data_IF_511720454106
#
_entry.id   IF_511720454106
#
_cell.length_a   1.000
_cell.length_b   1.000
_cell.length_c   1.000
_cell.angle_alpha   90.00
_cell.angle_beta   90.00
_cell.angle_gamma   90.00
#
_symmetry.space_group_name_H-M   'P 1'
#
loop_
_entity.id
_entity.type
_entity.pdbx_description
1 polymer ?
#
# COMPACT_ATOMS: atom_id res chain seq x y z
N UNK A 1 -24.28 -10.51 8.68
CA UNK A 1 -24.64 -11.70 9.82
C UNK A 1 -23.26 -12.32 9.45
N UNK A 2 -23.15 -13.10 11.20
CA UNK A 2 -21.21 -13.52 11.28
C UNK A 2 -21.69 -15.10 10.82
N UNK A 3 -22.91 -15.35 10.29
CA UNK A 3 -22.51 -16.73 10.23
C UNK A 3 -22.47 -17.15 8.09
N UNK A 4 -23.29 -15.73 7.90
CA UNK A 4 -22.58 -15.45 6.42
C UNK A 4 -21.32 -15.35 6.39
N UNK A 5 -20.61 -14.41 7.13
CA UNK A 5 -19.21 -14.36 6.85
C UNK A 5 -18.52 -15.54 6.99
N UNK A 6 -18.59 -16.13 8.54
CA UNK A 6 -18.03 -17.74 8.24
C UNK A 6 -18.19 -18.44 7.24
N UNK A 7 -19.63 -18.75 6.79
CA UNK A 7 -19.66 -19.67 5.85
C UNK A 7 -18.84 -18.96 3.95
N UNK A 8 -19.02 -18.03 3.90
CA UNK A 8 -18.14 -17.15 2.99
C UNK A 8 -16.56 -17.06 3.22
N UNK A 9 -16.12 -16.79 4.01
CA UNK A 9 -14.73 -16.28 4.57
C UNK A 9 -13.56 -17.30 5.22
N UNK A 10 -14.58 -18.12 6.13
CA UNK A 10 -13.70 -18.89 7.38
C UNK A 10 -13.65 -18.02 8.39
N UNK A 11 -13.38 -18.69 9.75
CA UNK A 11 -13.32 -18.86 10.71
C UNK A 11 -12.06 -17.67 10.42
N UNK A 12 -10.81 -17.85 10.03
CA UNK A 12 -9.80 -17.13 10.26
C UNK A 12 -10.30 -15.35 9.55
N UNK A 13 -11.27 -15.40 8.99
CA UNK A 13 -11.36 -13.69 8.61
C UNK A 13 -12.12 -13.43 9.47
N UNK A 14 -12.49 -14.15 10.82
CA UNK A 14 -13.28 -13.53 12.16
C UNK A 14 -12.15 -12.95 13.31
N UNK A 15 -10.66 -13.97 13.08
CA UNK A 15 -9.63 -13.52 14.12
C UNK A 15 -8.72 -12.72 13.43
N UNK A 16 -8.57 -12.06 12.24
CA UNK A 16 -8.01 -11.12 11.28
C UNK A 16 -8.97 -9.64 12.12
N UNK A 17 -10.33 -10.08 11.29
CA UNK A 17 -10.96 -8.65 11.84
C UNK A 17 -10.64 -8.69 14.00
N UNK A 18 -10.88 -9.70 14.60
CA UNK A 18 -10.74 -9.38 15.92
C UNK A 18 -9.36 -8.76 16.12
N UNK A 19 -8.33 -9.27 15.85
CA UNK A 19 -7.18 -8.91 15.83
C UNK A 19 -7.01 -7.40 15.67
N UNK A 20 -7.69 -6.93 14.28
CA UNK A 20 -7.49 -5.48 14.02
C UNK A 20 -8.34 -4.86 14.86
N UNK A 21 -9.44 -5.10 15.42
CA UNK A 21 -10.30 -4.33 16.33
C UNK A 21 -9.87 -4.08 17.56
N UNK A 22 -9.01 -5.43 18.18
CA UNK A 22 -8.64 -5.17 19.14
C UNK A 22 -7.05 -4.63 19.58
N UNK A 23 -6.45 -4.76 18.07
CA UNK A 23 -5.57 -3.77 18.56
C UNK A 23 -5.58 -2.19 18.28
N UNK A 24 -6.96 -1.88 17.59
CA UNK A 24 -7.22 0.00 17.89
C UNK A 24 -7.78 -0.02 19.34
N UNK A 25 -8.56 -0.85 19.77
CA UNK A 25 -8.77 -0.44 21.17
C UNK A 25 -8.07 -0.65 22.13
N UNK A 26 -7.17 -1.83 22.12
CA UNK A 26 -5.85 -2.00 23.02
C UNK A 26 -4.79 -0.80 23.09
N UNK A 27 -4.84 -0.50 21.97
CA UNK A 27 -3.61 0.77 21.63
C UNK A 27 -4.13 2.10 21.14
N UNK A 28 -3.95 1.92 19.93
CA UNK A 28 -4.32 3.29 19.29
C UNK A 28 -6.10 4.65 20.10
N UNK A 29 -7.07 3.91 19.86
CA UNK A 29 -7.94 4.42 21.20
C UNK A 29 -8.08 3.88 22.08
N UNK A 30 -7.05 3.45 22.65
CA UNK A 30 -7.02 3.35 24.37
C UNK A 30 -6.36 4.55 25.10
N UNK A 31 -7.36 5.51 26.24
CA UNK A 31 -6.73 6.85 26.10
C UNK A 31 -5.57 6.03 27.76
N UNK A 32 -5.39 5.03 28.50
CA UNK A 32 -4.67 4.56 29.30
C UNK A 32 -3.49 3.69 28.76
N UNK A 33 -3.73 3.91 27.38
CA UNK A 33 -2.15 2.87 27.10
C UNK A 33 -0.65 4.14 27.05
N UNK A 34 0.13 3.75 27.72
CA UNK A 34 1.17 3.89 28.32
C UNK A 34 2.46 4.38 27.61
N UNK A 35 1.86 3.77 26.47
CA UNK A 35 3.78 4.05 25.64
C UNK A 35 3.61 2.42 25.46
N UNK A 36 4.43 2.48 24.11
CA UNK A 36 4.85 1.21 23.72
C UNK A 36 5.97 0.78 23.92
N UNK A 37 6.56 -0.45 23.38
CA UNK A 37 7.64 -1.58 24.60
C UNK A 37 9.10 -0.64 24.07
N UNK A 38 8.70 -0.02 22.64
CA UNK A 38 10.47 0.68 22.22
C UNK A 38 10.75 1.59 23.06
N UNK A 39 10.31 2.50 23.88
CA UNK A 39 10.27 3.14 25.34
C UNK A 39 10.70 4.75 24.62
N UNK A 40 10.38 4.91 23.51
CA UNK A 40 10.55 6.27 22.53
C UNK A 40 9.24 7.01 22.96
N UNK A 41 9.32 8.39 22.88
CA UNK A 41 8.12 9.24 22.94
C UNK A 41 7.72 9.70 21.55
N UNK A 42 6.40 9.13 21.40
CA UNK A 42 5.91 9.34 19.83
C UNK A 42 5.37 10.71 19.07
N UNK A 43 5.84 11.56 20.06
CA UNK A 43 5.51 12.77 19.96
C UNK A 43 6.54 13.83 19.54
N UNK A 44 7.47 13.39 19.96
CA UNK A 44 8.75 13.43 19.65
C UNK A 44 9.65 12.90 18.29
N UNK A 45 9.89 13.45 17.02
CA UNK A 45 10.39 13.54 16.29
C UNK A 45 11.55 13.11 15.78
N UNK A 46 12.34 13.90 16.99
CA UNK A 46 13.74 14.30 17.15
C UNK A 46 14.24 13.10 18.23
N UNK A 47 13.46 12.24 19.37
CA UNK A 47 13.58 11.05 19.90
C UNK A 47 13.91 10.11 18.66
N UNK A 48 14.92 9.22 18.49
CA UNK A 48 15.11 8.88 16.97
C UNK A 48 15.81 7.34 17.33
N UNK A 49 16.19 7.39 18.54
CA UNK A 49 17.51 6.04 18.89
C UNK A 49 15.95 5.06 19.59
N UNK A 50 15.30 4.48 18.95
CA UNK A 50 14.59 3.04 19.59
C UNK A 50 14.46 2.33 18.50
N UNK A 51 13.84 1.06 19.31
CA UNK A 51 13.65 0.25 17.60
C UNK A 51 14.65 -1.05 17.97
N UNK A 52 14.37 -1.79 17.11
CA UNK A 52 15.84 -3.45 16.76
C UNK A 52 15.77 -3.80 15.94
N UNK A 53 16.95 -4.84 15.00
CA UNK A 53 17.09 -5.41 14.45
C UNK A 53 16.02 -6.57 14.02
N UNK A 54 14.79 -6.42 15.00
CA UNK A 54 13.87 -7.49 14.63
C UNK A 54 13.08 -7.44 13.89
N UNK A 55 13.41 -7.82 12.48
CA UNK A 55 11.82 -7.37 11.39
C UNK A 55 11.02 -8.21 11.71
N UNK A 56 11.16 -9.25 12.49
CA UNK A 56 10.18 -10.72 12.10
C UNK A 56 9.12 -10.48 12.85
N UNK A 57 9.42 -10.21 14.18
CA UNK A 57 8.61 -10.26 15.21
C UNK A 57 8.14 -11.77 15.81
N UNK A 58 6.37 -11.62 16.20
CA UNK A 58 5.79 -13.27 15.90
C UNK A 58 5.31 -13.36 14.37
N UNK A 59 6.05 -14.51 14.52
CA UNK A 59 5.91 -15.72 12.93
C UNK A 59 4.18 -15.82 13.07
N UNK A 60 3.41 -15.90 13.68
CA UNK A 60 2.04 -16.21 13.20
C UNK A 60 1.48 -15.14 12.91
N UNK A 61 2.14 -13.80 13.54
CA UNK A 61 1.44 -12.04 12.89
C UNK A 61 2.15 -11.39 12.01
N UNK A 62 3.55 -11.96 11.54
CA UNK A 62 4.26 -11.65 10.71
C UNK A 62 4.20 -12.28 9.19
N UNK A 63 2.16 -12.38 8.58
CA UNK A 63 2.10 -12.77 7.57
C UNK A 63 2.02 -11.81 6.71
N UNK A 64 1.23 -10.51 6.84
CA UNK A 64 0.94 -9.32 5.91
C UNK A 64 2.66 -8.92 5.26
N UNK A 65 3.15 -8.42 5.78
CA UNK A 65 4.26 -8.01 5.56
C UNK A 65 5.53 -9.16 4.74
N UNK A 66 5.40 -10.57 5.05
CA UNK A 66 6.13 -11.93 4.23
C UNK A 66 4.90 -11.44 2.92
N UNK A 67 4.09 -11.87 2.71
CA UNK A 67 3.06 -11.83 1.54
C UNK A 67 3.46 -10.79 0.79
N UNK A 68 3.19 -9.24 1.14
CA UNK A 68 3.98 -8.17 0.62
C UNK A 68 5.31 -8.19 -0.20
N UNK A 69 6.25 -8.80 0.41
CA UNK A 69 7.08 -9.03 0.12
C UNK A 69 7.26 -10.16 -0.73
N UNK A 70 6.97 -11.01 -0.82
CA UNK A 70 6.49 -12.02 -1.56
C UNK A 70 5.93 -11.71 -3.08
N UNK A 71 4.84 -11.17 -2.98
CA UNK A 71 4.64 -10.44 -4.64
C UNK A 71 5.29 -9.85 -4.97
N UNK A 72 6.47 -9.06 -4.58
CA UNK A 72 7.72 -8.18 -5.04
C UNK A 72 8.46 -9.29 -6.13
N UNK A 73 9.10 -10.30 -4.62
CA UNK A 73 9.90 -10.93 -5.13
C UNK A 73 10.53 -12.45 -4.79
N UNK A 74 9.03 -13.16 -4.45
CA UNK A 74 9.24 -14.85 -4.26
C UNK A 74 9.63 -15.61 -5.63
N UNK A 75 10.62 -16.28 -5.25
CA UNK A 75 11.49 -17.09 -6.39
C UNK A 75 10.25 -17.67 -7.34
N UNK A 76 10.54 -17.11 -9.41
CA UNK A 76 10.19 -17.62 -9.91
C UNK A 76 11.03 -18.46 -10.33
N UNK A 77 9.64 -19.60 -11.04
CA UNK A 77 10.16 -20.57 -11.99
C UNK A 77 11.22 -22.03 -10.87
N UNK A 78 10.42 -22.04 -9.95
CA UNK A 78 10.89 -23.18 -8.92
C UNK A 78 10.00 -24.16 -8.77
N UNK A 79 8.50 -24.03 -9.09
CA UNK A 79 7.50 -25.02 -9.07
C UNK A 79 7.04 -24.80 -7.69
N UNK A 80 6.98 -24.10 -6.81
CA UNK A 80 6.57 -23.64 -5.48
C UNK A 80 6.28 -22.40 -5.57
N UNK A 81 4.92 -22.57 -4.85
CA UNK A 81 4.17 -20.87 -4.61
C UNK A 81 3.95 -19.98 -6.01
N UNK A 82 3.80 -19.11 -5.64
CA UNK A 82 3.80 -17.67 -7.24
C UNK A 82 4.98 -17.26 -7.44
N UNK A 83 5.07 -16.35 -8.26
CA UNK A 83 5.98 -15.54 -8.76
C UNK A 83 5.78 -14.45 -8.56
N UNK A 84 6.79 -13.93 -7.91
CA UNK A 84 7.45 -12.70 -7.62
C UNK A 84 7.33 -11.79 -9.17
N UNK A 85 6.67 -10.31 -8.68
CA UNK A 85 6.99 -9.13 -9.85
C UNK A 85 8.67 -9.22 -10.60
N UNK A 86 9.26 -9.25 -9.40
CA UNK A 86 10.90 -8.92 -9.33
C UNK A 86 11.61 -9.45 -9.07
N UNK A 87 11.29 -11.02 -9.01
CA UNK A 87 12.24 -12.27 -8.39
C UNK A 87 13.63 -11.90 -8.19
N UNK A 88 13.99 -12.06 -9.13
CA UNK A 88 15.73 -12.40 -9.88
C UNK A 88 16.25 -11.09 -9.70
N UNK A 89 15.53 -9.82 -10.24
CA UNK A 89 16.16 -8.03 -10.27
C UNK A 89 16.56 -7.72 -8.96
N UNK A 90 15.90 -7.81 -7.86
CA UNK A 90 16.03 -6.74 -6.91
C UNK A 90 16.24 -7.67 -5.55
N UNK A 91 16.84 -7.38 -4.33
CA UNK A 91 16.54 -7.58 -3.04
C UNK A 91 15.40 -6.71 -1.94
N UNK A 92 15.26 -7.25 -1.10
CA UNK A 92 14.02 -6.64 -0.21
C UNK A 92 14.95 -6.17 1.16
N UNK A 93 14.87 -5.09 1.51
CA UNK A 93 15.10 -3.96 2.61
C UNK A 93 13.52 -4.17 3.93
N UNK A 94 13.59 -5.20 4.35
CA UNK A 94 12.36 -5.20 5.00
C UNK A 94 12.19 -4.13 6.30
N UNK A 95 11.66 -3.30 6.74
CA UNK A 95 11.21 -2.17 7.74
C UNK A 95 9.86 -2.34 8.42
N UNK A 96 10.17 -2.90 9.37
CA UNK A 96 9.12 -3.29 10.43
C UNK A 96 8.35 -1.92 10.86
N UNK A 97 7.41 -1.10 10.70
CA UNK A 97 7.41 -0.01 10.88
C UNK A 97 5.39 0.29 11.30
N UNK A 98 4.96 -1.20 11.04
CA UNK A 98 3.44 -1.15 11.63
C UNK A 98 3.59 -2.15 12.55
N UNK A 99 2.66 -1.47 13.85
CA UNK A 99 2.64 -2.39 15.12
C UNK A 99 1.26 -3.34 14.81
N UNK A 100 0.52 -3.63 15.58
CA UNK A 100 -1.01 -4.33 16.46
C UNK A 100 -1.52 -2.91 15.77
N UNK A 101 -2.73 -2.17 15.30
CA UNK A 101 -2.70 -1.73 14.84
C UNK A 101 -2.78 -0.61 13.67
N UNK A 102 -3.13 0.85 14.00
CA UNK A 102 -2.69 1.39 12.89
C UNK A 102 -1.37 2.10 13.13
N UNK A 103 -0.43 2.73 11.87
CA UNK A 103 1.07 3.00 12.01
C UNK A 103 0.71 4.07 12.84
N UNK A 104 1.94 4.74 13.35
CA UNK A 104 2.18 5.63 13.88
C UNK A 104 3.19 6.88 13.02
N UNK A 105 2.76 7.97 12.56
CA UNK A 105 3.08 8.62 11.83
C UNK A 105 5.00 9.04 11.63
N UNK A 106 5.50 8.96 12.97
CA UNK A 106 6.88 8.97 13.75
C UNK A 106 7.39 8.01 13.00
N UNK A 107 6.99 6.82 12.93
CA UNK A 107 7.63 5.48 12.76
C UNK A 107 8.08 5.31 11.04
N UNK A 108 6.50 5.80 10.73
CA UNK A 108 6.47 5.97 9.01
C UNK A 108 7.71 7.15 8.39
N UNK A 109 7.31 8.22 9.06
CA UNK A 109 8.37 8.93 8.93
C UNK A 109 10.04 8.50 9.07
N UNK A 110 10.20 7.99 9.67
CA UNK A 110 11.80 7.79 10.57
C UNK A 110 11.86 6.05 9.60
N UNK A 111 10.55 4.93 9.20
CA UNK A 111 11.31 4.43 8.13
C UNK A 111 11.31 4.52 6.82
N UNK A 112 10.63 5.46 6.29
CA UNK A 112 11.09 6.28 4.66
C UNK A 112 12.31 6.89 4.53
N UNK A 113 12.73 7.53 5.59
CA UNK A 113 14.43 7.73 5.86
C UNK A 113 15.18 7.17 5.70
N UNK A 114 15.22 5.64 6.82
CA UNK A 114 15.88 5.29 7.27
C UNK A 114 16.32 4.22 5.41
N UNK A 115 14.85 3.75 4.87
CA UNK A 115 14.97 2.94 4.04
C UNK A 115 15.79 3.71 2.51
N UNK A 116 15.62 5.30 2.52
CA UNK A 116 16.48 5.91 1.28
C UNK A 116 17.46 6.49 1.86
N UNK A 117 18.17 6.12 2.95
CA UNK A 117 19.54 6.49 3.60
C UNK A 117 20.28 5.40 3.34
N UNK A 118 20.17 3.97 3.63
CA UNK A 118 20.01 2.51 3.09
C UNK A 118 19.82 2.44 1.90
N UNK A 119 19.97 3.19 0.29
CA UNK A 119 19.54 2.84 -0.50
C UNK A 119 18.44 2.20 -1.53
N UNK A 120 17.34 2.06 -0.91
CA UNK A 120 16.19 1.70 -1.43
C UNK A 120 15.99 2.87 -2.42
N UNK A 121 15.20 2.05 -3.88
CA UNK A 121 15.06 3.06 -4.61
C UNK A 121 13.68 3.11 -5.08
N UNK A 122 12.90 1.73 -4.26
CA UNK A 122 11.54 1.63 -4.44
C UNK A 122 11.02 1.29 -2.91
N UNK A 123 10.05 2.47 -2.97
CA UNK A 123 9.54 1.73 -1.19
C UNK A 123 8.38 1.16 -1.29
N UNK A 124 7.40 0.07 -0.89
CA UNK A 124 6.17 -0.10 -0.62
C UNK A 124 5.41 -0.23 0.37
N UNK A 125 4.94 1.12 0.65
CA UNK A 125 3.56 0.99 1.95
C UNK A 125 2.64 0.47 1.94
N UNK A 126 2.41 -0.70 2.27
CA UNK A 126 1.16 -1.71 2.08
C UNK A 126 0.29 -1.26 3.42
N UNK A 127 -0.08 0.07 3.62
CA UNK A 127 -0.83 0.60 4.96
C UNK A 127 -1.41 1.62 4.89
N UNK A 128 -1.85 2.13 5.55
CA UNK A 128 -2.75 3.36 5.90
C UNK A 128 -3.85 4.02 7.04
N UNK A 129 -4.32 5.19 6.83
CA UNK A 129 -5.71 5.43 7.95
C UNK A 129 -6.09 6.81 7.55
N UNK A 130 -6.95 7.11 8.22
CA UNK A 130 -8.06 8.34 7.61
C UNK A 130 -7.67 9.60 8.96
N UNK A 131 -6.98 9.08 9.89
CA UNK A 131 -6.53 10.08 10.66
C UNK A 131 -5.53 10.80 10.80
N UNK A 132 -5.10 12.41 11.02
CA UNK A 132 -3.94 12.79 11.12
C UNK A 132 -3.88 12.88 12.73
N UNK A 133 -2.49 12.07 12.81
CA UNK A 133 -1.92 12.86 13.79
C UNK A 133 -0.69 13.66 14.10
N UNK A 134 0.69 13.00 12.83
CA UNK A 134 1.46 14.22 13.11
C UNK A 134 1.51 13.98 11.27
N UNK A 135 0.95 14.23 10.72
CA UNK A 135 0.76 13.96 8.69
C UNK A 135 2.19 14.52 8.06
N UNK A 136 2.67 15.74 8.69
CA UNK A 136 3.45 16.85 8.13
C UNK A 136 5.02 15.78 8.30
N UNK A 137 5.44 15.18 9.07
CA UNK A 137 6.29 14.29 9.42
C UNK A 137 6.76 13.66 8.43
N UNK A 138 5.67 12.60 7.83
CA UNK A 138 5.83 11.66 6.78
C UNK A 138 5.87 12.35 5.45
N UNK A 139 5.09 13.74 5.36
CA UNK A 139 4.96 14.70 3.79
C UNK A 139 6.55 14.79 3.95
N UNK A 140 7.45 15.36 5.22
CA UNK A 140 8.31 16.01 5.09
C UNK A 140 9.54 14.49 4.35
N UNK A 141 9.09 13.51 4.98
CA UNK A 141 9.81 12.40 4.38
C UNK A 141 9.76 11.84 3.04
N UNK A 142 8.51 12.01 2.92
CA UNK A 142 8.25 11.74 1.64
C UNK A 142 8.85 12.96 0.41
N UNK A 143 9.19 13.97 0.69
CA UNK A 143 9.85 15.19 0.28
C UNK A 143 11.55 14.77 0.54
N UNK A 144 11.90 14.21 1.48
CA UNK A 144 13.32 13.49 1.42
C UNK A 144 13.93 12.48 1.24
N UNK A 145 12.79 11.54 0.45
CA UNK A 145 12.63 10.43 -0.02
C UNK A 145 12.84 10.81 -1.59
N UNK A 146 12.27 12.00 -2.13
CA UNK A 146 12.34 12.51 -3.35
C UNK A 146 13.43 12.95 -3.65
N UNK A 147 14.36 13.98 -2.61
CA UNK A 147 15.71 14.37 -2.92
C UNK A 147 16.36 12.87 -2.92
N UNK A 148 16.35 11.80 -2.60
CA UNK A 148 17.11 10.78 -2.35
C UNK A 148 17.00 9.98 -3.44
N UNK A 149 16.05 10.00 -4.72
CA UNK A 149 14.91 9.52 -5.90
C UNK A 149 14.90 8.41 -5.78
N UNK A 150 14.25 8.67 -4.47
CA UNK A 150 13.38 7.35 -4.27
C UNK A 150 11.42 6.74 -4.25
N UNK A 151 11.00 6.39 -5.37
CA UNK A 151 9.74 6.22 -5.54
C UNK A 151 9.16 5.69 -4.14
N UNK A 152 8.01 6.47 -3.87
CA UNK A 152 7.05 5.55 -2.89
C UNK A 152 5.71 5.31 -3.47
N UNK A 153 5.43 4.07 -3.28
CA UNK A 153 4.32 3.20 -3.68
C UNK A 153 3.29 3.11 -2.91
N UNK A 154 2.19 3.18 -2.29
CA UNK A 154 1.41 3.24 -1.12
C UNK A 154 -0.26 2.57 -1.41
N UNK A 155 -0.99 1.86 -1.04
CA UNK A 155 -2.11 0.92 -0.94
C UNK A 155 -3.48 1.76 -0.82
N UNK A 156 -3.96 2.55 -2.06
CA UNK A 156 -4.97 3.33 -1.82
C UNK A 156 -6.07 2.98 -0.37
N UNK A 157 -6.09 1.45 0.03
CA UNK A 157 -6.99 1.86 1.34
C UNK A 157 -8.34 0.45 0.96
N UNK A 158 -9.18 -0.15 2.04
CA UNK A 158 -10.24 -0.85 1.23
C UNK A 158 -11.49 -1.08 1.84
N UNK A 159 -12.06 0.72 2.36
CA UNK A 159 -13.06 1.20 2.61
C UNK A 159 -13.95 1.14 1.85
N UNK A 160 -13.97 0.86 0.48
CA UNK A 160 -14.96 1.34 -0.60
C UNK A 160 -14.96 2.48 -1.04
N UNK A 161 -14.31 3.75 -0.38
CA UNK A 161 -14.58 5.33 -0.27
C UNK A 161 -14.28 5.72 -1.87
N UNK A 162 -15.14 6.79 -2.42
CA UNK A 162 -14.32 8.03 -3.69
C UNK A 162 -13.89 8.96 -2.62
N UNK A 163 -12.33 8.70 -3.04
CA UNK A 163 -11.50 9.89 -2.50
C UNK A 163 -11.59 11.57 -2.71
N UNK A 164 -12.02 11.56 -3.68
CA UNK A 164 -12.98 12.73 -4.39
C UNK A 164 -13.87 13.00 -4.93
N UNK A 165 -14.89 12.63 -3.86
CA UNK A 165 -16.12 13.07 -4.50
C UNK A 165 -16.86 14.61 -4.80
N UNK A 166 -17.71 14.49 -5.70
CA UNK A 166 -17.99 15.40 -6.23
C UNK A 166 -18.83 16.78 -5.65
N UNK A 167 -19.22 16.55 -4.40
CA UNK A 167 -19.43 17.69 -3.63
C UNK A 167 -18.19 18.25 -3.08
N UNK A 168 -17.13 17.77 -3.59
CA UNK A 168 -15.51 18.27 -2.78
C UNK A 168 -15.03 18.61 -1.84
N UNK A 169 -15.70 17.44 -0.83
CA UNK A 169 -15.06 17.06 0.48
C UNK A 169 -14.33 16.02 0.35
N UNK A 170 -13.27 15.97 -0.30
CA UNK A 170 -12.39 15.03 -0.56
C UNK A 170 -12.00 14.24 1.25
N UNK A 171 -11.52 12.98 0.93
CA UNK A 171 -11.64 12.11 1.91
C UNK A 171 -10.02 11.74 2.17
N UNK A 172 -9.56 12.60 3.60
CA UNK A 172 -8.70 12.51 3.65
C UNK A 172 -8.01 11.12 3.86
N UNK A 173 -7.15 10.18 3.03
CA UNK A 173 -6.35 9.39 3.32
C UNK A 173 -4.93 9.28 3.89
N UNK A 174 -4.34 8.84 4.69
CA UNK A 174 -2.84 9.38 5.08
C UNK A 174 -1.98 7.85 5.02
N UNK A 175 -0.76 7.78 4.71
CA UNK A 175 0.23 8.81 3.83
C UNK A 175 -0.64 9.67 3.04
N UNK A 176 -0.17 11.04 2.76
CA UNK A 176 -0.99 11.39 1.52
C UNK A 176 0.32 12.73 1.29
N UNK A 177 0.29 12.64 0.29
CA UNK A 177 1.47 13.82 -0.60
C UNK A 177 0.89 15.14 -0.82
N UNK A 178 -0.38 15.35 -0.71
CA UNK A 178 -0.86 16.39 -1.04
C UNK A 178 -1.06 17.34 -0.01
N UNK A 179 -0.59 18.60 -0.47
CA UNK A 179 -0.51 20.00 0.31
C UNK A 179 -2.07 20.21 0.67
N UNK A 180 -1.95 20.26 2.06
CA UNK A 180 -3.58 20.52 2.89
C UNK A 180 -4.35 22.18 2.41
N UNK A 181 -5.77 22.14 1.65
CA UNK A 181 -5.80 23.18 1.08
C UNK A 181 -5.69 22.93 -0.71
N UNK A 182 -4.84 22.71 -0.74
CA UNK A 182 -3.95 22.66 -2.36
C UNK A 182 -4.60 21.28 -3.14
N UNK A 183 -4.18 21.91 -4.66
CA UNK A 183 -4.52 20.87 -5.59
C UNK A 183 -2.76 19.91 -5.88
N UNK A 184 -1.81 20.54 -5.01
CA UNK A 184 -0.24 20.17 -5.28
C UNK A 184 0.03 19.29 -4.19
N UNK A 185 0.75 18.16 -4.98
CA UNK A 185 1.71 17.15 -4.22
C UNK A 185 2.62 17.68 -3.34
N UNK A 186 3.40 17.58 -2.40
CA UNK A 186 4.70 17.43 -1.69
C UNK A 186 5.99 17.10 -2.96
N UNK A 187 5.86 16.29 -3.55
CA UNK A 187 7.21 15.89 -4.34
C UNK A 187 5.81 14.93 -5.06
N UNK A 188 7.28 14.94 -6.51
CA UNK A 188 6.64 13.77 -7.22
C UNK A 188 6.85 12.74 -7.80
N UNK A 189 7.32 12.01 -6.33
CA UNK A 189 7.56 10.36 -5.96
C UNK A 189 6.88 9.45 -5.05
N UNK A 190 5.31 9.87 -5.30
CA UNK A 190 4.62 9.14 -4.45
C UNK A 190 3.77 8.61 -5.52
N UNK A 191 2.85 7.43 -5.27
CA UNK A 191 2.29 6.44 -6.16
C UNK A 191 1.59 5.38 -5.30
N UNK A 192 0.04 6.12 -5.36
CA UNK A 192 -1.53 5.51 -4.79
C UNK A 192 -1.66 4.71 -6.13
N UNK A 193 -1.87 3.07 -5.57
CA UNK A 193 -2.52 1.73 -6.05
C UNK A 193 -4.04 1.00 -5.49
N UNK A 194 -4.49 1.68 -6.51
CA UNK A 194 -6.12 0.85 -6.32
C UNK A 194 -6.16 -0.53 -6.90
N UNK A 195 -7.21 -1.30 -6.26
CA UNK A 195 -7.04 -2.81 -6.17
C UNK A 195 -8.00 -3.61 -7.51
N UNK A 196 -7.73 -4.21 -8.28
CA UNK A 196 -8.60 -4.74 -9.25
C UNK A 196 -8.30 -6.11 -9.14
N UNK A 197 -9.60 -6.78 -9.36
CA UNK A 197 -10.37 -7.95 -9.45
C UNK A 197 -9.64 -9.00 -11.02
N UNK A 198 -9.51 -10.10 -10.38
CA UNK A 198 -8.94 -11.02 -11.82
C UNK A 198 -9.90 -10.99 -13.07
N UNK A 199 -11.54 -10.52 -13.02
CA UNK A 199 -12.31 -10.53 -13.85
C UNK A 199 -11.84 -8.99 -14.80
N UNK A 200 -11.69 -9.01 -15.99
CA UNK A 200 -11.91 -8.45 -16.92
C UNK A 200 -13.68 -7.50 -17.39
N UNK A 201 -13.65 -6.17 -17.00
CA UNK A 201 -15.30 -5.66 -17.56
C UNK A 201 -15.79 -4.86 -16.31
N UNK A 202 -16.99 -4.42 -16.64
CA UNK A 202 -17.31 -4.01 -15.26
C UNK A 202 -17.20 -3.86 -13.84
N UNK A 203 -17.07 -5.27 -13.83
CA UNK A 203 -16.46 -5.93 -12.18
C UNK A 203 -15.16 -5.58 -11.69
N UNK A 204 -14.32 -5.11 -13.02
CA UNK A 204 -12.97 -5.46 -12.43
C UNK A 204 -12.32 -4.64 -11.84
N UNK A 205 -12.87 -3.38 -11.22
CA UNK A 205 -12.42 -2.93 -9.54
C UNK A 205 -12.76 -3.59 -8.22
N UNK A 206 -12.30 -4.18 -7.81
CA UNK A 206 -12.23 -4.63 -6.04
C UNK A 206 -13.40 -3.64 -5.74
N UNK A 207 -13.93 -4.74 -5.30
CA UNK A 207 -15.68 -4.04 -4.62
C UNK A 207 -15.03 -2.97 -3.17
N UNK A 208 -14.08 -3.80 -2.14
CA UNK A 208 -13.23 -2.87 -1.15
C UNK A 208 -12.25 -1.04 -1.81
N UNK A 209 -12.45 -1.29 -2.80
CA UNK A 209 -10.91 -1.04 -3.20
C UNK A 209 -11.26 0.97 -2.78
N UNK A 210 -10.53 1.78 -2.23
CA UNK A 210 -10.63 3.26 -2.61
C UNK A 210 -10.26 3.61 -4.18
N UNK A 211 -11.23 4.57 -4.11
CA UNK A 211 -10.70 5.34 -5.57
C UNK A 211 -10.91 6.62 -5.72
N UNK A 212 -10.58 7.58 -6.80
CA UNK A 212 -10.46 8.68 -6.84
C UNK A 212 -9.41 9.10 -7.45
N UNK A 213 -10.28 10.76 -8.49
CA UNK A 213 -9.68 11.23 -9.80
C UNK A 213 -8.69 11.73 -9.00
N UNK A 214 -7.91 11.96 -8.41
CA UNK A 214 -7.26 13.25 -7.61
C UNK A 214 -6.13 12.38 -7.11
N UNK A 215 -6.41 11.55 -6.01
CA UNK A 215 -5.42 10.25 -5.19
C UNK A 215 -5.19 9.06 -5.07
N UNK A 216 -5.46 8.62 -6.60
CA UNK A 216 -5.45 7.62 -7.16
C UNK A 216 -5.00 7.32 -8.21
N UNK A 217 -3.45 7.08 -8.13
CA UNK A 217 -2.93 7.34 -9.68
C UNK A 217 -2.68 5.99 -10.57
N UNK A 218 -3.06 4.86 -10.72
CA UNK A 218 -3.18 3.67 -11.25
C UNK A 218 -3.54 2.41 -10.44
N UNK A 219 -4.23 1.33 -11.18
CA UNK A 219 -4.45 0.30 -10.47
C UNK A 219 -3.66 -0.91 -10.53
N UNK A 220 -3.94 -1.90 -9.75
CA UNK A 220 -3.05 -3.32 -10.13
C UNK A 220 -3.69 -4.39 -9.57
N UNK A 221 -3.85 -5.61 -9.79
CA UNK A 221 -4.31 -6.98 -9.39
C UNK A 221 -4.10 -6.68 -7.98
N UNK A 222 -5.36 -7.10 -7.50
CA UNK A 222 -5.41 -6.72 -5.64
C UNK A 222 -6.42 -8.20 -5.11
N UNK A 223 -6.96 -8.59 -6.02
CA UNK A 223 -7.75 -9.93 -5.46
C UNK A 223 -7.39 -11.33 -5.90
N UNK A 224 -7.25 -12.39 -4.83
CA UNK A 224 -6.64 -13.89 -5.00
C UNK A 224 -5.61 -13.65 -5.76
N UNK A 225 -4.58 -12.77 -5.11
CA UNK A 225 -3.11 -12.81 -5.14
C UNK A 225 -2.32 -13.84 -4.09
N UNK A 226 -1.69 -14.89 -4.91
CA UNK A 226 -1.46 -15.68 -3.82
C UNK A 226 0.33 -15.80 -4.09
N UNK A 227 1.01 -15.91 -2.50
CA UNK A 227 2.46 -14.96 -2.04
C UNK A 227 2.93 -15.56 -1.24
N UNK A 228 3.70 -15.77 -0.75
CA UNK A 228 4.73 -16.21 0.72
C UNK A 228 3.92 -15.72 2.01
N UNK A 229 3.67 -16.79 2.87
CA UNK A 229 3.21 -16.40 4.27
C UNK A 229 4.54 -16.86 5.39
N UNK A 230 4.54 -16.92 5.91
CA UNK A 230 5.10 -17.22 7.43
C UNK A 230 5.45 -19.09 7.23
N UNK A 231 6.35 -19.59 7.91
CA UNK A 231 6.27 -21.11 8.36
C UNK A 231 6.40 -21.89 6.85
N UNK A 232 7.09 -21.18 5.73
CA UNK A 232 7.13 -21.63 4.71
C UNK A 232 5.90 -22.05 3.86
N UNK A 233 4.32 -21.34 3.77
CA UNK A 233 3.25 -21.61 3.27
C UNK A 233 2.89 -20.41 2.29
N UNK A 234 2.00 -20.55 1.69
CA UNK A 234 1.28 -19.66 0.87
C UNK A 234 -0.09 -19.73 0.65
N UNK A 235 -0.82 -18.24 0.77
CA UNK A 235 -2.00 -18.13 0.94
C UNK A 235 -2.47 -16.90 -0.15
N UNK A 236 -3.99 -17.65 -0.72
CA UNK A 236 -4.50 -15.74 -1.55
C UNK A 236 -4.92 -15.21 -0.71
N UNK A 237 -4.54 -14.20 -0.49
CA UNK A 237 -5.10 -12.35 0.06
C UNK A 237 -5.74 -11.53 -0.59
N UNK A 238 -6.26 -10.56 -0.49
CA UNK A 238 -6.57 -9.83 -1.10
C UNK A 238 -6.62 -8.02 -0.57
N UNK A 239 -6.54 -6.99 -0.78
CA UNK A 239 -6.58 -6.10 -0.52
C UNK A 239 -5.91 -5.08 -1.61
N UNK A 240 -6.04 -3.66 -1.41
CA UNK A 240 -4.98 -2.80 -2.14
C UNK A 240 -3.39 -3.04 -1.39
N UNK A 241 -2.81 -3.36 -0.67
CA UNK A 241 -2.34 -3.78 0.38
C UNK A 241 -1.51 -4.89 -0.86
N UNK A 242 -1.89 -6.07 -1.45
CA UNK A 242 -2.20 -6.45 -2.82
C UNK A 242 -1.33 -5.70 -3.77
N UNK A 243 -2.19 -5.19 -4.21
CA UNK A 243 -2.18 -4.47 -5.50
C UNK A 243 -0.68 -3.42 -5.55
N UNK A 244 -0.27 -2.46 -4.25
CA UNK A 244 0.76 -1.97 -4.12
C UNK A 244 1.61 -2.49 -4.47
N UNK A 245 2.20 -3.66 -3.94
CA UNK A 245 3.42 -4.33 -4.34
C UNK A 245 3.65 -5.22 -5.72
N UNK A 246 2.45 -4.96 -6.03
CA UNK A 246 2.48 -5.41 -7.85
C UNK A 246 3.04 -4.42 -8.40
N UNK A 247 2.68 -3.30 -8.02
CA UNK A 247 2.92 -1.83 -8.82
C UNK A 247 4.47 -1.38 -8.63
N UNK A 248 4.93 -1.87 -7.07
CA UNK A 248 6.34 -1.26 -6.47
C UNK A 248 7.11 -2.53 -7.36
N UNK A 249 6.80 -3.92 -7.40
CA UNK A 249 7.44 -4.93 -8.04
C UNK A 249 7.87 -4.34 -10.06
N UNK A 250 6.81 -3.40 -10.58
CA UNK A 250 6.79 -2.97 -11.58
C UNK A 250 7.90 -1.73 -11.56
N UNK A 251 7.65 -0.84 -10.68
CA UNK A 251 8.73 0.27 -10.80
C UNK A 251 10.52 -0.47 -10.36
N UNK A 252 10.40 -1.79 -9.74
CA UNK A 252 11.46 -2.24 -8.96
C UNK A 252 12.18 -2.56 -10.14
N UNK A 253 11.53 -3.49 -10.97
CA UNK A 253 11.82 -3.86 -12.73
C UNK A 253 12.29 -2.75 -13.96
N UNK A 254 11.39 -2.04 -13.59
CA UNK A 254 11.96 -0.74 -14.63
C UNK A 254 13.44 0.23 -13.87
N UNK A 255 13.57 -0.14 -12.95
CA UNK A 255 14.86 0.56 -11.83
C UNK A 255 15.80 -0.63 -12.37
N UNK A 256 15.61 -1.70 -11.96
CA UNK A 256 16.41 -2.99 -12.44
C UNK A 256 17.18 -3.05 -13.96
N UNK A 257 16.30 -2.92 -14.73
CA UNK A 257 16.73 -2.59 -16.29
C UNK A 257 17.69 -1.36 -16.65
N UNK A 258 16.61 -0.10 -16.13
CA UNK A 258 17.40 0.73 -16.71
C UNK A 258 17.29 1.87 -14.91
N UNK A 259 18.84 1.97 -14.61
CA UNK A 259 18.49 2.43 -13.32
C UNK A 259 18.93 3.90 -13.53
N UNK A 260 19.46 4.74 -14.96
CA UNK A 260 19.27 5.72 -14.68
C UNK A 260 18.48 6.76 -14.66
N UNK A 261 17.15 5.66 -14.69
CA UNK A 261 15.88 6.68 -14.44
C UNK A 261 15.62 7.30 -12.92
N UNK A 262 14.99 8.47 -13.07
CA UNK A 262 14.61 8.77 -11.86
C UNK A 262 13.52 8.25 -11.28
N UNK A 263 13.26 8.56 -10.26
CA UNK A 263 11.78 7.85 -9.52
C UNK A 263 10.48 8.58 -10.25
N UNK A 264 10.90 10.15 -10.17
CA UNK A 264 9.25 10.62 -11.31
C UNK A 264 9.39 10.22 -12.21
N UNK A 265 10.29 9.95 -12.87
CA UNK A 265 10.34 9.37 -14.31
C UNK A 265 9.90 8.01 -14.39
N UNK A 266 10.04 7.33 -13.63
CA UNK A 266 9.34 5.62 -13.77
C UNK A 266 7.97 5.69 -13.04
N UNK A 267 7.51 6.63 -12.09
CA UNK A 267 6.04 7.37 -11.74
C UNK A 267 5.54 7.61 -13.38
N UNK A 268 5.77 7.96 -13.96
CA UNK A 268 5.56 8.46 -15.59
C UNK A 268 5.03 7.51 -16.25
N UNK A 269 6.31 6.53 -16.03
CA UNK A 269 6.15 5.72 -17.00
C UNK A 269 5.17 4.40 -16.79
N UNK A 270 5.18 4.70 -15.30
CA UNK A 270 4.02 3.44 -14.95
C UNK A 270 2.64 3.86 -15.25
N UNK A 271 2.39 5.41 -15.31
CA UNK A 271 1.49 6.33 -15.46
C UNK A 271 1.13 5.90 -17.23
N UNK A 272 1.69 6.20 -17.95
CA UNK A 272 1.43 6.30 -19.05
C UNK A 272 1.88 4.87 -20.01
N UNK A 273 2.47 4.23 -19.64
CA UNK A 273 2.53 2.79 -20.26
C UNK A 273 1.81 1.38 -19.55
N UNK A 274 0.69 2.26 -18.70
CA UNK A 274 -0.28 1.52 -18.39
C UNK A 274 -1.76 0.96 -19.56
N UNK A 275 -2.45 0.28 -19.22
CA UNK A 275 -3.17 -0.36 -20.21
C UNK A 275 -4.72 0.59 -19.64
N UNK A 276 -5.41 1.62 -20.43
CA UNK A 276 -6.06 2.25 -20.87
C UNK A 276 -7.32 1.44 -20.73
N UNK A 277 -8.86 1.74 -19.57
CA UNK A 277 -9.99 1.50 -19.97
C UNK A 277 -10.73 2.22 -20.03
N UNK A 278 -11.71 2.35 -21.08
CA UNK A 278 -12.73 3.35 -21.71
C UNK A 278 -14.16 2.46 -21.80
N UNK A 279 -14.33 2.45 -20.32
CA UNK A 279 -15.57 1.43 -20.06
C UNK A 279 -16.44 1.78 -18.90
N UNK A 280 -17.07 1.80 -18.90
CA UNK A 280 -18.41 1.95 -16.96
C UNK A 280 -17.78 0.38 -16.31
N UNK A 281 -17.46 0.69 -14.89
CA UNK A 281 -17.07 -0.10 -13.88
C UNK A 281 -17.89 0.21 -12.69
N UNK A 282 -18.62 -0.83 -11.97
CA UNK A 282 -18.62 -1.01 -10.67
C UNK A 282 -17.54 -0.12 -9.35
N UNK A 283 -17.91 0.42 -8.84
CA UNK A 283 -17.29 0.78 -7.83
C UNK A 283 -17.70 0.79 -6.44
N UNK A 284 -17.30 0.65 -5.13
CA UNK A 284 -17.59 0.36 -3.69
C UNK A 284 -18.49 -0.77 -3.75
N UNK A 285 -18.32 -1.83 -4.82
CA UNK A 285 -18.91 -2.95 -4.97
C UNK A 285 -20.93 -2.84 -4.85
N UNK A 286 -20.92 -1.52 -5.26
CA UNK A 286 -22.74 -0.81 -5.60
C UNK A 286 -22.56 -0.78 -7.07
N UNK A 287 -23.35 -2.11 -7.35
CA UNK A 287 -24.11 -2.08 -8.81
C UNK A 287 -24.54 -1.26 -9.31
N UNK A 288 -25.08 -0.15 -8.74
CA UNK A 288 -26.00 1.29 -8.85
C UNK A 288 -24.86 2.23 -9.13
N UNK A 289 -23.53 2.05 -8.92
CA UNK A 289 -22.91 3.08 -8.80
C UNK A 289 -21.72 2.81 -9.82
N UNK A 290 -21.89 3.46 -11.12
CA UNK A 290 -21.01 3.03 -11.98
C UNK A 290 -20.08 4.42 -12.58
N UNK A 291 -18.72 4.08 -12.68
CA UNK A 291 -17.78 5.27 -13.40
C UNK A 291 -17.28 4.80 -14.16
N UNK A 292 -16.70 5.61 -15.35
CA UNK A 292 -15.99 5.50 -16.44
C UNK A 292 -14.47 5.49 -15.70
N UNK A 293 -13.94 4.29 -16.13
CA UNK A 293 -12.56 4.10 -15.06
C UNK A 293 -11.66 5.07 -15.07
N UNK A 294 -11.64 5.89 -16.61
CA UNK A 294 -10.91 7.09 -16.53
C UNK A 294 -10.77 8.05 -15.47
N UNK A 295 -12.13 7.98 -14.46
CA UNK A 295 -12.63 8.72 -13.64
C UNK A 295 -12.02 8.65 -12.25
N UNK A 296 -11.49 7.29 -12.15
CA UNK A 296 -11.81 7.29 -10.42
C UNK A 296 -9.94 6.33 -10.38
N UNK A 297 -9.46 7.64 -11.28
CA UNK A 297 -7.69 7.30 -10.94
C UNK A 297 -7.00 8.31 -11.68
N UNK A 298 -6.08 9.39 -11.22
CA UNK A 298 -5.46 10.44 -12.49
C UNK A 298 -4.84 9.73 -13.32
N UNK A 299 -4.42 8.64 -13.59
CA UNK A 299 -4.10 7.92 -15.44
C UNK A 299 -5.41 7.71 -15.76
N UNK A 300 -6.35 6.53 -15.25
CA UNK A 300 -7.48 6.16 -15.68
C UNK A 300 -6.94 5.11 -16.18
N UNK A 301 -5.75 4.17 -15.86
CA UNK A 301 -5.16 3.02 -16.45
C UNK A 301 -4.77 1.99 -15.01
N UNK A 302 -4.76 0.77 -15.64
CA UNK A 302 -3.91 0.15 -14.53
C UNK A 302 -2.55 -0.55 -15.60
N UNK A 303 -1.43 -0.73 -13.91
CA UNK A 303 -0.10 -1.21 -14.36
C UNK A 303 0.24 -2.38 -15.30
N UNK A 304 0.73 -1.94 -16.45
CA UNK A 304 1.39 -3.02 -17.10
C UNK A 304 2.61 -3.33 -17.26
N UNK A 305 2.99 -4.33 -16.86
CA UNK A 305 5.23 -4.23 -17.24
C UNK A 305 5.66 -4.47 -18.32
N UNK A 306 5.01 -5.31 -19.11
CA UNK A 306 5.07 -5.53 -20.53
C UNK A 306 5.27 -4.01 -21.61
N UNK A 307 4.21 -3.45 -21.17
CA UNK A 307 4.34 -1.86 -21.70
C UNK A 307 5.63 -0.92 -21.62
N UNK A 308 6.08 -0.69 -19.86
CA UNK A 308 6.76 -0.14 -19.20
C UNK A 308 7.96 -0.52 -19.74
#
# INVERSE_FOLDING_TARGET
>A
NIAYMIATRGTSYIEDFRAHVSGQLDFNLNPDFKGRTTGDDIFDINDKIYGNGDVMGDREHAKHGTHVAGIIAQTRNNNVGGDGVASNNVEIMSVRAVPNGDEYDKDIALAIRYAADNGAKVINGSFGKYYDQNSKWVQDAIKYAADKDVLIVVAAGNDAMDLNPANGEDVKRYPNDRIEGTNTEVADNFLVVGALNPAFGEKMVANFSNFGSKDVDVFAPGVKIYATTPNGKYEYLQGTSMASPNAAGVAAMIRSYYPSLTAVQVKQIMKDSGVAVNKEVVVSGNVKDKRNFKAISTSGKFVNLYNA
#
